data_IF_447399267748
#
_entry.id   IF_447399267748
#
_cell.length_a   1.000
_cell.length_b   1.000
_cell.length_c   1.000
_cell.angle_alpha   90.00
_cell.angle_beta   90.00
_cell.angle_gamma   90.00
#
_symmetry.space_group_name_H-M   'P 1'
#
loop_
_entity.id
_entity.type
_entity.pdbx_description
1 polymer ?
#
# COMPACT_ATOMS: atom_id res chain seq x y z
N UNK A 1 16.67 -2.67 5.62
CA UNK A 1 16.02 -1.77 6.91
C UNK A 1 14.21 -2.35 6.97
N UNK A 2 13.87 -2.60 5.72
CA UNK A 2 12.17 -3.30 6.61
C UNK A 2 12.19 -4.58 7.08
N UNK A 3 13.44 -5.44 6.76
CA UNK A 3 13.50 -6.65 7.26
C UNK A 3 13.81 -6.94 8.86
N UNK A 4 14.67 -5.49 9.69
CA UNK A 4 14.62 -5.16 10.78
C UNK A 4 13.30 -4.49 11.76
N UNK A 5 13.00 -3.77 10.76
CA UNK A 5 11.75 -3.01 11.34
C UNK A 5 10.66 -4.02 11.25
N UNK A 6 10.38 -5.24 10.38
CA UNK A 6 9.47 -5.72 10.59
C UNK A 6 8.72 -6.19 12.07
N UNK A 7 8.96 -6.68 13.37
CA UNK A 7 8.65 -7.23 14.51
C UNK A 7 7.74 -5.65 15.22
N UNK A 8 8.00 -4.97 14.90
CA UNK A 8 7.46 -3.92 15.71
C UNK A 8 6.23 -2.73 14.76
N UNK A 9 6.31 -2.89 13.50
CA UNK A 9 5.97 -2.09 11.97
C UNK A 9 4.26 -1.71 12.33
N UNK A 10 4.07 -3.08 12.84
CA UNK A 10 2.30 -2.26 13.04
C UNK A 10 1.75 -1.85 14.31
N UNK A 11 2.83 -1.84 15.07
CA UNK A 11 2.20 -1.10 16.41
C UNK A 11 2.57 0.12 15.90
N UNK A 12 3.97 0.91 15.31
CA UNK A 12 4.04 2.30 15.17
C UNK A 12 2.83 2.61 14.30
N UNK A 13 2.38 2.12 13.38
CA UNK A 13 1.51 2.18 12.25
C UNK A 13 0.11 2.54 12.93
N UNK A 14 -0.74 1.56 13.89
CA UNK A 14 -1.32 1.66 14.78
C UNK A 14 -1.72 2.79 15.46
N UNK A 15 -0.50 2.98 16.35
CA UNK A 15 -0.50 4.25 17.02
C UNK A 15 -0.61 5.23 16.46
N UNK A 16 0.03 5.64 15.47
CA UNK A 16 -0.20 6.92 14.29
C UNK A 16 -1.51 7.22 13.72
N UNK A 17 -2.34 5.88 13.28
CA UNK A 17 -3.12 5.68 12.60
C UNK A 17 -4.48 5.87 14.02
N UNK A 18 -4.24 6.03 14.82
CA UNK A 18 -5.42 5.72 15.91
C UNK A 18 -6.19 4.11 15.46
N UNK A 19 -5.69 3.49 15.34
CA UNK A 19 -6.57 2.57 15.07
C UNK A 19 -7.52 2.60 13.78
N UNK A 20 -7.72 3.61 12.59
CA UNK A 20 -8.65 3.66 12.02
C UNK A 20 -7.69 3.32 10.27
N UNK A 21 -6.60 3.18 10.73
CA UNK A 21 -6.18 2.87 9.19
C UNK A 21 -6.36 1.60 8.14
N UNK A 22 -6.80 0.17 9.03
CA UNK A 22 -7.19 -0.60 8.98
C UNK A 22 -9.01 -0.49 8.22
N UNK A 23 -9.42 0.15 8.76
CA UNK A 23 -10.65 0.62 8.58
C UNK A 23 -10.88 1.03 6.90
N UNK A 24 -10.11 2.14 7.31
CA UNK A 24 -9.68 2.90 6.06
C UNK A 24 -9.01 1.90 4.99
N UNK A 25 -8.33 1.02 4.57
CA UNK A 25 -7.71 0.52 3.65
C UNK A 25 -8.87 -0.72 3.40
N UNK A 26 -9.48 -1.48 4.22
CA UNK A 26 -11.03 -1.73 3.93
C UNK A 26 -11.72 -1.13 3.39
N UNK A 27 -12.46 -0.20 3.24
CA UNK A 27 -13.10 0.85 2.49
C UNK A 27 -12.62 1.29 1.37
N UNK A 28 -11.64 1.28 1.22
CA UNK A 28 -10.84 1.57 -0.26
C UNK A 28 -10.98 0.53 -1.31
N UNK A 29 -10.61 -1.01 -0.47
CA UNK A 29 -10.37 -2.23 -1.25
C UNK A 29 -12.14 -2.35 -2.20
N UNK A 30 -12.98 -1.92 -0.88
CA UNK A 30 -14.49 -2.22 -1.32
C UNK A 30 -15.04 -1.14 -2.80
N UNK A 31 -15.07 0.19 -2.33
CA UNK A 31 -14.97 1.31 -3.05
C UNK A 31 -14.69 1.20 -4.26
N UNK A 32 -13.53 0.36 -4.50
CA UNK A 32 -12.55 0.27 -5.93
C UNK A 32 -12.77 -0.89 -6.79
N UNK A 33 -13.87 -2.11 -6.02
CA UNK A 33 -14.34 -3.15 -6.40
C UNK A 33 -13.57 -4.08 -6.11
N UNK A 34 -13.00 -4.22 -5.08
CA UNK A 34 -12.48 -5.88 -4.62
C UNK A 34 -13.84 -6.28 -4.19
N UNK A 35 -14.23 -7.48 -4.41
CA UNK A 35 -15.21 -8.53 -4.10
C UNK A 35 -15.00 -9.65 -4.01
N UNK A 36 -16.15 -10.65 -3.24
CA UNK A 36 -15.91 -12.16 -2.99
C UNK A 36 -15.72 -12.96 -3.88
N UNK A 37 -15.18 -13.97 -4.03
CA UNK A 37 -14.42 -15.17 -5.21
C UNK A 37 -12.93 -14.54 -6.00
N UNK A 38 -13.31 -12.79 -5.85
CA UNK A 38 -12.14 -12.79 -6.55
C UNK A 38 -10.51 -13.31 -5.81
N UNK A 39 -9.82 -12.81 -7.29
CA UNK A 39 -8.34 -13.26 -6.89
C UNK A 39 -6.93 -11.96 -6.89
N UNK A 40 -7.28 -11.42 -5.26
CA UNK A 40 -6.47 -10.46 -5.24
C UNK A 40 -4.53 -10.76 -4.92
N UNK A 41 -4.12 -10.31 -5.67
CA UNK A 41 -2.87 -9.92 -5.27
C UNK A 41 -2.46 -8.49 -4.83
N UNK A 42 -1.48 -8.76 -3.29
CA UNK A 42 -0.78 -7.37 -2.91
C UNK A 42 0.13 -7.26 -3.04
N UNK A 43 0.45 -6.14 -3.64
CA UNK A 43 2.18 -5.79 -3.95
C UNK A 43 2.70 -5.16 -3.09
N UNK A 44 4.06 -5.77 -2.70
CA UNK A 44 4.88 -4.65 -1.54
C UNK A 44 3.90 -4.54 -0.13
N UNK A 45 3.32 -5.79 0.11
CA UNK A 45 2.08 -6.64 1.43
C UNK A 45 2.73 -6.12 2.31
N UNK A 46 3.84 -5.98 2.72
CA UNK A 46 4.80 -6.00 4.13
C UNK A 46 4.36 -7.11 4.95
N UNK A 47 3.73 -6.51 6.13
CA UNK A 47 3.14 -6.90 7.27
C UNK A 47 1.96 -7.74 7.29
N UNK A 48 1.05 -6.99 5.88
CA UNK A 48 -0.24 -7.30 5.84
C UNK A 48 -1.33 -6.80 6.06
N UNK A 49 -1.02 -5.18 6.20
CA UNK A 49 -1.98 -4.39 6.56
C UNK A 49 -3.17 -4.06 5.69
N UNK A 50 -2.96 -4.46 4.24
CA UNK A 50 -3.85 -4.24 3.29
C UNK A 50 -4.35 -5.92 3.16
N UNK A 51 -3.76 -6.69 3.01
CA UNK A 51 -3.70 -8.05 2.52
C UNK A 51 -4.45 -8.35 3.85
N UNK A 52 -4.76 -8.36 5.01
CA UNK A 52 -5.89 -9.11 6.02
C UNK A 52 -7.25 -8.45 5.31
N UNK A 53 -7.27 -7.25 5.39
CA UNK A 53 -8.58 -6.93 4.94
C UNK A 53 -9.05 -6.84 4.18
N UNK A 54 -8.35 -7.49 2.38
CA UNK A 54 -8.54 -7.87 1.64
C UNK A 54 -8.83 -9.68 1.54
N UNK A 55 -8.06 -10.20 2.19
CA UNK A 55 -8.61 -11.66 2.47
C UNK A 55 -9.64 -11.75 2.96
N UNK A 56 -10.41 -10.96 4.22
CA UNK A 56 -11.57 -10.89 4.34
C UNK A 56 -12.38 -10.50 3.29
N UNK A 57 -12.62 -9.82 2.92
CA UNK A 57 -13.08 -8.86 1.79
C UNK A 57 -13.77 -10.46 0.60
N UNK A 58 -12.37 -10.98 -0.20
CA UNK A 58 -12.61 -12.04 -0.62
C UNK A 58 -13.22 -13.35 -0.54
N UNK A 59 -13.27 -13.42 0.83
CA UNK A 59 -13.65 -14.22 1.35
C UNK A 59 -13.04 -16.01 1.31
N UNK A 60 -13.84 -16.90 1.34
CA UNK A 60 -13.41 -18.58 0.89
C UNK A 60 -13.22 -19.21 -0.12
N UNK A 61 -13.96 -18.19 -1.00
CA UNK A 61 -13.60 -18.81 -2.20
C UNK A 61 -12.98 -18.02 -3.30
N UNK A 62 -12.50 -17.09 -2.82
CA UNK A 62 -11.43 -16.12 -3.52
C UNK A 62 -10.09 -16.40 -2.82
N UNK A 63 -8.72 -16.18 -3.62
CA UNK A 63 -7.29 -15.98 -3.29
C UNK A 63 -6.90 -14.99 -3.30
N UNK A 64 -6.54 -15.32 -2.59
CA UNK A 64 -5.06 -13.67 -1.85
C UNK A 64 -3.67 -14.26 -2.25
N UNK A 65 -2.87 -13.46 -2.79
CA UNK A 65 -1.49 -13.22 -3.01
C UNK A 65 -1.13 -12.33 -2.28
N UNK A 66 0.20 -12.72 -1.00
CA UNK A 66 0.86 -11.37 -1.09
C UNK A 66 2.19 -11.41 -1.44
N UNK A 67 3.05 -10.21 -2.11
CA UNK A 67 4.09 -10.45 -2.79
C UNK A 67 4.61 -9.49 -2.08
N UNK A 68 6.25 -9.53 -1.75
CA UNK A 68 7.35 -8.47 -0.87
C UNK A 68 8.34 -8.85 -0.96
N UNK A 69 9.22 -8.03 -1.27
CA UNK A 69 10.89 -8.40 -1.55
C UNK A 69 11.27 -8.89 0.06
N UNK A 70 10.95 -8.38 0.78
CA UNK A 70 11.26 -8.33 2.36
C UNK A 70 11.06 -10.30 2.77
N UNK A 71 11.45 -10.80 2.82
CA UNK A 71 11.57 -12.16 4.15
C UNK A 71 10.52 -11.52 5.21
N UNK A 72 11.33 -10.48 6.06
CA UNK A 72 11.32 -10.44 7.17
C UNK A 72 9.89 -9.97 7.09
N UNK A 73 9.27 -9.10 6.30
CA UNK A 73 7.88 -8.52 5.93
C UNK A 73 6.82 -9.99 6.38
N UNK A 74 7.11 -10.86 5.09
CA UNK A 74 6.42 -11.92 4.87
C UNK A 74 6.09 -12.90 6.22
N UNK A 75 7.60 -13.00 6.91
CA UNK A 75 7.06 -13.70 7.82
C UNK A 75 6.22 -13.01 9.07
N UNK A 76 6.49 -11.77 9.12
CA UNK A 76 5.28 -11.13 10.31
C UNK A 76 4.08 -11.94 9.65
N UNK A 77 3.75 -11.54 8.07
CA UNK A 77 2.30 -11.61 7.59
C UNK A 77 1.90 -12.89 7.67
N UNK A 78 2.66 -13.80 7.60
CA UNK A 78 2.54 -15.28 7.96
C UNK A 78 2.11 -15.53 9.46
N UNK A 79 1.93 -14.96 10.27
CA UNK A 79 1.47 -15.04 11.89
C UNK A 79 0.39 -14.83 11.93
N UNK A 80 -0.20 -13.93 10.94
CA UNK A 80 -1.53 -13.22 11.20
C UNK A 80 -2.65 -14.45 10.26
N UNK A 81 -2.06 -14.57 9.05
CA UNK A 81 -2.75 -15.51 8.24
C UNK A 81 -2.23 -16.76 7.40
N UNK A 82 -2.99 -17.06 6.69
CA UNK A 82 -2.50 -18.14 5.77
C UNK A 82 -2.76 -17.53 4.23
N UNK A 83 -1.74 -17.11 3.90
CA UNK A 83 -2.40 -16.86 2.20
C UNK A 83 -1.29 -16.88 1.54
N UNK A 84 -1.18 -17.27 0.34
CA UNK A 84 0.34 -17.16 -0.76
C UNK A 84 1.34 -16.16 -0.69
N UNK A 85 2.34 -16.32 -0.15
CA UNK A 85 3.51 -15.37 -0.45
C UNK A 85 4.33 -15.28 -0.60
N UNK A 86 4.85 -14.47 -2.16
CA UNK A 86 5.52 -14.61 -3.28
C UNK A 86 7.10 -13.51 -2.82
N UNK A 87 8.04 -13.74 -2.83
CA UNK A 87 9.48 -12.87 -2.74
C UNK A 87 9.98 -12.07 -3.83
N UNK A 88 8.92 -11.39 -4.08
CA UNK A 88 9.62 -10.70 -5.60
C UNK A 88 9.52 -8.91 -5.45
N UNK A 89 9.99 -8.36 -6.35
CA UNK A 89 9.54 -7.21 -6.36
C UNK A 89 8.36 -6.92 -7.61
N UNK A 90 7.94 -5.54 -7.69
CA UNK A 90 6.75 -4.84 -8.48
C UNK A 90 7.19 -5.15 -9.54
N UNK A 91 8.29 -4.70 -9.80
CA UNK A 91 8.52 -4.59 -11.29
C UNK A 91 9.60 -5.83 -12.38
N UNK A 92 8.92 -7.47 -11.58
CA UNK A 92 9.09 -8.14 -11.76
C UNK A 92 8.13 -9.67 -11.10
N UNK A 93 7.07 -9.67 -11.24
CA UNK A 93 5.88 -10.71 -10.72
C UNK A 93 6.04 -12.12 -11.67
N UNK A 94 6.27 -13.26 -10.64
CA UNK A 94 6.72 -14.33 -10.95
C UNK A 94 5.35 -15.38 -11.11
N UNK A 95 4.10 -14.39 -11.64
CA UNK A 95 3.11 -15.07 -12.05
C UNK A 95 2.66 -14.76 -13.50
N UNK A 96 1.93 -15.65 -13.95
CA UNK A 96 1.59 -16.37 -15.77
C UNK A 96 0.44 -15.03 -15.62
N UNK A 97 0.10 -14.18 -17.16
CA UNK A 97 -0.73 -13.33 -17.84
C UNK A 97 -2.09 -13.65 -17.33
N UNK A 98 -3.04 -12.61 -16.62
CA UNK A 98 -4.15 -12.64 -17.04
C UNK A 98 -4.62 -13.51 -15.76
N UNK A 99 -4.13 -13.63 -14.64
CA UNK A 99 -4.42 -14.29 -13.67
C UNK A 99 -5.19 -13.86 -12.34
N UNK A 100 -4.87 -12.40 -11.78
CA UNK A 100 -5.67 -11.75 -10.88
C UNK A 100 -6.85 -10.91 -11.51
N UNK A 101 -7.41 -10.75 -10.88
CA UNK A 101 -8.73 -9.67 -10.91
C UNK A 101 -8.69 -8.24 -10.24
N UNK A 102 -7.87 -8.26 -9.04
CA UNK A 102 -7.81 -7.25 -8.06
C UNK A 102 -6.05 -7.04 -8.06
N UNK A 103 -5.27 -5.95 -7.98
CA UNK A 103 -4.20 -5.57 -7.69
C UNK A 103 -3.92 -4.23 -6.68
N UNK A 104 -3.69 -4.72 -5.44
CA UNK A 104 -3.78 -3.69 -4.22
C UNK A 104 -2.15 -3.09 -3.95
N UNK A 105 -1.65 -1.92 -3.82
CA UNK A 105 -0.15 -1.33 -3.06
C UNK A 105 -0.48 -0.36 -2.15
N UNK A 106 -0.12 -0.69 -0.40
CA UNK A 106 -0.42 0.07 -0.04
C UNK A 106 1.01 1.10 0.65
N UNK A 107 0.76 2.14 0.69
CA UNK A 107 1.60 2.86 0.80
C UNK A 107 3.39 2.78 0.63
N UNK A 108 3.30 2.06 -0.90
CA UNK A 108 4.53 1.31 -0.66
C UNK A 108 5.47 2.25 -2.30
N UNK A 109 4.75 3.03 -2.99
CA UNK A 109 4.54 3.30 -4.79
C UNK A 109 6.11 3.99 -4.31
N UNK A 110 6.19 4.71 -3.55
CA UNK A 110 7.87 5.40 -3.14
C UNK A 110 8.97 4.79 -3.50
N UNK A 111 8.53 3.02 -3.05
CA UNK A 111 10.04 2.60 -2.71
C UNK A 111 10.26 1.97 -4.19
N UNK A 112 9.28 1.60 -5.53
CA UNK A 112 9.29 1.46 -6.65
C UNK A 112 9.98 1.86 -7.65
N UNK A 113 11.42 1.26 -7.82
CA UNK A 113 12.69 1.69 -9.10
C UNK A 113 11.97 2.22 -9.90
N UNK A 114 10.70 1.74 -10.89
CA UNK A 114 11.05 1.87 -11.89
C UNK A 114 9.13 1.26 -12.25
N UNK A 115 8.75 2.71 -12.28
CA UNK A 115 7.12 3.03 -12.32
C UNK A 115 6.50 2.19 -13.77
N UNK A 116 7.05 2.30 -15.17
CA UNK A 116 6.69 1.78 -16.39
C UNK A 116 6.92 0.53 -15.98
N UNK A 117 7.79 -0.04 -15.24
CA UNK A 117 7.99 -1.88 -15.55
C UNK A 117 7.23 -2.75 -14.11
N UNK A 118 6.79 -1.65 -13.51
CA UNK A 118 6.13 -2.03 -12.31
C UNK A 118 4.14 -2.52 -12.64
N UNK A 119 3.74 -1.41 -14.00
CA UNK A 119 2.71 -1.04 -14.11
C UNK A 119 2.42 -2.08 -15.50
N UNK A 120 3.89 -2.14 -16.19
CA UNK A 120 3.60 -3.35 -16.81
C UNK A 120 3.22 -4.30 -16.58
N UNK A 121 4.05 -4.77 -15.51
CA UNK A 121 3.61 -6.39 -14.75
C UNK A 121 2.17 -6.30 -14.29
N UNK A 122 1.77 -4.96 -13.58
CA UNK A 122 0.38 -4.87 -13.30
C UNK A 122 -0.60 -5.35 -14.00
N UNK A 123 -0.09 -4.45 -15.83
CA UNK A 123 -0.82 -4.77 -16.69
C UNK A 123 -1.13 -6.05 -17.54
N UNK A 124 -0.15 -7.13 -17.01
CA UNK A 124 0.41 -8.28 -17.88
C UNK A 124 -0.35 -9.35 -16.99
N UNK A 125 -0.76 -9.32 -15.57
CA UNK A 125 -0.80 -10.70 -14.65
C UNK A 125 -2.81 -10.02 -14.76
N UNK A 126 -3.03 -9.25 -14.46
CA UNK A 126 -4.44 -8.61 -14.35
C UNK A 126 -5.30 -9.24 -15.41
N UNK A 127 -6.14 -10.01 -15.20
CA UNK A 127 -7.23 -10.36 -16.54
C UNK A 127 -7.79 -9.27 -16.83
N UNK A 128 -8.30 -9.54 -18.45
CA UNK A 128 -9.21 -8.09 -18.81
C UNK A 128 -10.53 -7.87 -17.86
N UNK A 129 -10.73 -6.76 -17.74
CA UNK A 129 -11.72 -6.34 -16.99
C UNK A 129 -10.94 -6.07 -15.53
N UNK A 130 -9.80 -6.56 -15.40
CA UNK A 130 -9.25 -6.42 -13.55
C UNK A 130 -8.68 -5.03 -13.41
N UNK A 131 -8.61 -5.14 -12.01
CA UNK A 131 -8.61 -3.60 -11.57
C UNK A 131 -7.11 -3.53 -10.40
N UNK A 132 -6.53 -2.01 -10.91
CA UNK A 132 -5.22 -1.74 -10.42
C UNK A 132 -6.10 -0.64 -8.60
N UNK A 133 -5.13 -0.56 -7.92
CA UNK A 133 -5.23 0.36 -6.48
C UNK A 133 -4.57 0.41 -5.92
N UNK A 134 -4.08 1.68 -5.87
CA UNK A 134 -2.60 2.05 -5.63
C UNK A 134 -2.80 3.34 -3.70
N UNK A 135 -2.77 2.82 -2.45
CA UNK A 135 -2.95 4.08 -1.38
C UNK A 135 -1.49 4.52 -1.85
N UNK A 136 -1.46 6.20 -1.19
CA UNK A 136 -0.18 6.60 -0.98
C UNK A 136 -0.73 7.92 0.00
N UNK A 137 0.50 8.11 0.64
CA UNK A 137 0.30 9.36 1.38
C UNK A 137 0.84 10.35 0.34
N UNK A 138 0.14 11.44 0.14
CA UNK A 138 0.90 13.01 -0.26
C UNK A 138 0.67 14.20 0.33
N UNK A 139 1.89 14.73 0.04
CA UNK A 139 1.57 15.91 0.88
C UNK A 139 0.26 17.00 0.32
N UNK A 140 0.09 17.55 1.56
CA UNK A 140 -1.16 18.26 1.51
C UNK A 140 -1.02 19.56 0.49
N UNK A 141 -2.01 20.18 -0.15
CA UNK A 141 -2.09 21.13 -1.01
C UNK A 141 -1.89 22.11 -0.05
N UNK A 142 -2.86 22.79 1.14
CA UNK A 142 -3.02 23.51 1.88
C UNK A 142 -2.37 23.54 3.07
N UNK A 143 -1.79 25.25 2.70
CA UNK A 143 -0.56 25.51 4.13
C UNK A 143 -1.30 24.99 5.64
N UNK A 144 -2.39 24.96 5.78
CA UNK A 144 -2.78 24.56 7.39
C UNK A 144 -2.84 23.11 7.29
N UNK A 145 -3.18 22.78 6.04
CA UNK A 145 -3.03 21.01 6.23
C UNK A 145 -1.67 20.56 6.71
N UNK A 146 -0.45 20.88 5.89
CA UNK A 146 0.72 20.80 5.75
C UNK A 146 1.16 21.00 7.25
N UNK A 147 0.89 22.42 7.96
CA UNK A 147 1.31 22.76 9.29
C UNK A 147 0.51 21.40 10.44
N UNK A 148 -0.74 21.29 10.05
CA UNK A 148 -1.40 20.46 10.94
C UNK A 148 -0.84 19.07 11.10
N UNK A 149 -0.53 18.58 9.89
CA UNK A 149 0.45 17.20 9.39
C UNK A 149 1.84 17.44 9.96
N UNK A 150 2.54 18.43 10.06
CA UNK A 150 4.08 18.68 10.53
C UNK A 150 3.79 18.75 12.39
N UNK A 151 2.84 19.59 12.62
CA UNK A 151 2.54 19.67 14.35
C UNK A 151 2.42 17.87 14.18
N UNK A 152 1.44 17.35 14.18
CA UNK A 152 1.23 15.64 14.17
C UNK A 152 2.47 15.02 14.22
N UNK A 153 3.06 14.79 13.12
CA UNK A 153 4.42 14.34 13.15
C UNK A 153 5.67 14.57 14.08
N UNK A 154 5.52 15.83 14.33
CA UNK A 154 7.17 16.12 15.15
C UNK A 154 6.12 16.27 16.43
N UNK A 155 5.14 16.42 16.91
CA UNK A 155 4.84 16.77 18.26
C UNK A 155 4.18 15.17 18.80
N UNK A 156 3.15 15.12 18.25
CA UNK A 156 2.14 13.99 18.78
C UNK A 156 2.71 12.76 18.58
N UNK A 157 3.19 12.30 17.24
CA UNK A 157 3.96 10.61 17.15
C UNK A 157 4.80 11.20 18.05
N UNK A 158 6.03 11.34 18.50
CA UNK A 158 7.35 11.67 19.55
C UNK A 158 6.34 11.32 20.76
N UNK A 159 5.60 12.48 21.35
CA UNK A 159 4.48 12.17 22.29
C UNK A 159 4.40 10.63 22.56
N UNK A 160 3.57 10.25 21.86
CA UNK A 160 3.12 8.74 22.13
C UNK A 160 4.02 8.06 22.16
N UNK A 161 5.25 7.90 21.37
CA UNK A 161 6.67 6.97 21.02
C UNK A 161 6.71 6.65 22.35
N UNK A 162 6.90 7.65 23.28
CA UNK A 162 7.55 7.67 24.26
C UNK A 162 6.51 7.14 25.18
N UNK A 163 5.23 6.68 25.06
CA UNK A 163 4.61 5.18 26.13
C UNK A 163 4.79 4.33 25.45
N UNK A 164 5.30 4.19 24.78
CA UNK A 164 6.47 2.76 24.11
C UNK A 164 7.56 1.97 24.37
N UNK A 165 7.44 1.09 24.79
CA UNK A 165 9.24 0.29 25.19
C UNK A 165 9.84 0.33 23.95
N UNK A 166 9.64 0.64 22.17
CA UNK A 166 10.24 0.89 21.12
C UNK A 166 10.44 2.24 20.48
N UNK A 167 10.58 3.17 21.75
CA UNK A 167 10.27 4.97 21.39
C UNK A 167 11.36 5.06 19.91
N UNK A 168 12.56 4.32 20.41
CA UNK A 168 13.73 4.45 19.12
C UNK A 168 13.84 3.65 17.77
N UNK A 169 12.77 3.05 17.85
CA UNK A 169 12.41 2.58 16.28
C UNK A 169 11.25 3.17 15.55
N UNK A 170 10.69 3.35 16.71
CA UNK A 170 9.47 4.25 15.98
C UNK A 170 9.65 5.56 15.75
N UNK A 171 10.74 6.30 16.42
CA UNK A 171 10.69 7.21 16.10
C UNK A 171 11.82 7.32 14.42
N UNK A 172 12.94 6.58 14.05
CA UNK A 172 13.37 6.68 12.94
C UNK A 172 12.84 6.07 11.98
N UNK A 173 11.60 5.02 11.81
CA UNK A 173 10.31 4.47 10.76
C UNK A 173 9.65 5.92 10.41
N UNK A 174 9.29 7.04 11.79
CA UNK A 174 8.80 8.16 10.99
C UNK A 174 9.58 9.35 10.43
N UNK A 175 10.86 9.78 11.08
CA UNK A 175 11.86 10.47 10.47
C UNK A 175 11.86 9.94 8.81
N UNK A 176 11.61 8.42 8.77
CA UNK A 176 11.94 7.95 7.55
C UNK A 176 10.58 8.79 6.11
N UNK A 177 9.51 8.00 7.19
CA UNK A 177 8.47 8.77 6.44
C UNK A 177 8.18 10.22 5.98
N UNK A 178 8.58 11.21 7.10
CA UNK A 178 8.44 12.88 7.06
C UNK A 178 9.32 12.65 5.12
N UNK A 179 10.30 11.99 5.63
CA UNK A 179 11.81 12.46 4.29
C UNK A 179 10.78 11.72 2.86
N UNK A 180 10.32 10.50 3.11
CA UNK A 180 10.00 10.12 2.04
C UNK A 180 8.72 10.65 1.32
N UNK A 181 7.97 11.00 2.02
CA UNK A 181 6.53 11.64 2.06
C UNK A 181 6.67 13.14 1.22
N UNK A 182 8.18 14.00 1.52
CA UNK A 182 8.97 14.84 0.45
C UNK A 182 9.15 14.62 -0.81
N UNK A 183 9.33 13.53 -1.08
CA UNK A 183 9.82 12.81 -2.36
C UNK A 183 9.13 12.35 -2.94
N UNK A 184 7.35 12.61 -2.51
CA UNK A 184 6.52 11.66 -2.90
C UNK A 184 6.35 12.16 -4.60
N UNK A 185 6.47 11.35 -5.76
CA UNK A 185 6.25 11.36 -7.22
C UNK A 185 4.85 12.68 -7.40
N UNK A 186 4.91 13.54 -8.46
CA UNK A 186 3.52 14.00 -8.11
C UNK A 186 3.14 13.67 -9.48
N UNK A 187 1.44 13.41 -8.90
CA UNK A 187 0.18 12.58 -8.68
C UNK A 187 0.28 12.33 -10.78
N UNK A 188 0.54 13.25 -11.77
CA UNK A 188 0.23 13.15 -13.06
C UNK A 188 1.63 12.20 -13.52
N UNK A 189 2.36 11.91 -12.81
CA UNK A 189 3.31 11.23 -13.43
C UNK A 189 2.89 9.74 -13.44
N UNK A 190 1.86 9.45 -12.06
CA UNK A 190 1.47 8.36 -12.03
C UNK A 190 0.57 7.68 -12.78
N UNK A 191 -0.20 8.99 -13.02
CA UNK A 191 -1.46 8.52 -13.74
C UNK A 191 -0.68 8.55 -14.82
N UNK A 192 -0.17 9.04 -16.05
CA UNK A 192 0.84 9.01 -16.98
C UNK A 192 1.29 7.73 -17.62
N UNK A 193 2.20 7.01 -16.27
CA UNK A 193 2.62 5.83 -16.33
C UNK A 193 1.69 4.55 -16.34
N UNK A 194 0.49 4.89 -15.33
CA UNK A 194 -0.58 3.95 -15.35
C UNK A 194 -1.30 3.55 -16.85
N UNK A 195 -1.43 5.15 -17.46
CA UNK A 195 -2.08 4.99 -18.91
C UNK A 195 -1.10 4.39 -20.11
N UNK A 196 0.41 4.46 -19.84
CA UNK A 196 0.96 3.87 -20.80
C UNK A 196 1.27 2.83 -20.76
N UNK A 197 1.02 2.23 -19.65
CA UNK A 197 1.03 0.68 -19.86
C UNK A 197 -0.84 0.08 -20.09
N UNK A 198 -1.06 0.78 -20.39
CA UNK A 198 -2.66 0.46 -21.44
C UNK A 198 -3.81 0.54 -20.32
N UNK A 199 -3.44 1.01 -19.26
CA UNK A 199 -4.65 1.05 -18.06
C UNK A 199 -5.90 1.71 -19.06
N UNK A 200 -7.38 1.67 -18.46
CA UNK A 200 -8.23 2.71 -18.79
C UNK A 200 -8.57 3.03 -17.65
N UNK A 201 -9.62 3.95 -17.33
CA UNK A 201 -10.50 4.58 -16.40
C UNK A 201 -9.53 4.86 -15.32
N UNK A 202 -8.23 5.68 -15.77
CA UNK A 202 -7.15 5.91 -14.66
C UNK A 202 -7.54 6.98 -14.01
N UNK A 203 -7.46 7.38 -11.93
CA UNK A 203 -8.10 8.09 -11.92
C UNK A 203 -6.96 8.11 -10.64
N UNK A 204 -7.01 9.21 -9.89
CA UNK A 204 -6.71 9.78 -8.97
C UNK A 204 -7.98 10.45 -7.60
N UNK A 205 -8.12 9.84 -6.74
CA UNK A 205 -9.35 10.12 -5.69
C UNK A 205 -8.09 10.70 -4.45
N UNK A 206 -8.85 11.90 -3.76
CA UNK A 206 -7.74 12.36 -2.36
C UNK A 206 -9.20 12.50 -0.92
N UNK A 207 -8.67 12.09 -0.14
CA UNK A 207 -9.33 11.77 0.74
C UNK A 207 -8.54 12.31 1.91
N UNK A 208 -9.25 13.72 2.47
CA UNK A 208 -8.52 14.25 3.83
C UNK A 208 -7.34 15.19 3.42
N UNK A 209 -6.99 15.17 1.77
CA UNK A 209 -6.03 16.31 1.45
C UNK A 209 -4.97 15.28 1.18
N UNK A 210 -5.10 14.18 1.95
CA UNK A 210 -3.44 13.58 2.08
C UNK A 210 -3.15 11.79 1.55
N UNK A 211 -4.73 11.52 1.55
CA UNK A 211 -4.15 10.17 1.27
C UNK A 211 -5.09 10.30 -0.22
N UNK A 212 -4.27 9.43 -1.35
CA UNK A 212 -4.56 9.69 -2.24
C UNK A 212 -4.81 8.04 -2.85
N UNK A 213 -5.67 7.73 -3.66
CA UNK A 213 -5.98 6.25 -4.55
C UNK A 213 -5.63 6.78 -5.37
N UNK A 214 -4.66 5.67 -6.25
CA UNK A 214 -4.82 5.73 -7.80
C UNK A 214 -5.50 4.45 -8.46
N UNK A 215 -6.41 4.29 -9.35
CA UNK A 215 -6.78 3.40 -9.81
C UNK A 215 -6.98 3.26 -11.40
N UNK A 216 -6.79 2.20 -12.00
CA UNK A 216 -6.56 1.75 -13.36
C UNK A 216 -7.64 0.67 -13.53
N UNK A 217 -7.69 0.20 -15.15
CA UNK A 217 -8.90 -0.99 -15.39
C UNK A 217 -8.36 -1.43 -16.48
N UNK A 218 -7.71 -2.72 -16.46
CA UNK A 218 -7.32 -3.69 -17.82
C UNK A 218 -8.88 -3.53 -18.49
N UNK A 219 -8.58 -2.88 -19.67
CA UNK A 219 -9.61 -3.18 -20.87
C UNK A 219 -10.22 -4.91 -21.12
#
# INVERSE_FOLDING_TARGET
MFNQAAPGYDNAESLTALGSGVWYRREVLLRNGLAAGMTLLDVAAGTGLVTVPGHAIVGPQGRVLALDPSPGMLAELRKKIQVETIEAFAESIPLPDGQIDFISMGYALRHVGDLNLAFAEYFRVLCPGGRVCIMEISRPRSALARALLGFHIKMVVPLLARLTRRHADIQRLWEYYGDTIEAALEPELILDALRRAGFTDVACCVTLGIFREYTGRRP
#
